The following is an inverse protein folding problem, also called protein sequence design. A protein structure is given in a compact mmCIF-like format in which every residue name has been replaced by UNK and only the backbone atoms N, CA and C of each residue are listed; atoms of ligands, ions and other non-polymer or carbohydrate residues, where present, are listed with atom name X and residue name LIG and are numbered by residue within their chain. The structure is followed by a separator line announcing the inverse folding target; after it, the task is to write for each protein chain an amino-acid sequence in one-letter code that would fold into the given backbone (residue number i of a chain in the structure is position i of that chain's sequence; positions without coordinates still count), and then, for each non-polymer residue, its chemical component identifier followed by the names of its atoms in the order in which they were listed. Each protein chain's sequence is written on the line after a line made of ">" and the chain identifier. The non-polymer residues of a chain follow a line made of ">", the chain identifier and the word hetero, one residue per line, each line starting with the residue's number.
data_IF_429000174313
#
_entry.id   IF_429000174313
#
_cell.length_a   1.000
_cell.length_b   1.000
_cell.length_c   1.000
_cell.angle_alpha   90.00
_cell.angle_beta   90.00
_cell.angle_gamma   90.00
#
_symmetry.space_group_name_H-M   'P 1'
#
loop_
_entity.id
_entity.type
_entity.pdbx_description
1 polymer ?
#
# COMPACT_ATOMS: atom_id res chain seq x y z
N UNK A 1 -16.30 -0.97 -16.38
CA UNK A 1 -14.69 -0.62 -16.19
C UNK A 1 -15.27 0.40 -15.38
N UNK A 2 -13.95 0.44 -14.35
CA UNK A 2 -14.14 0.78 -12.97
C UNK A 2 -13.35 2.58 -13.18
N UNK A 3 -13.00 2.98 -12.00
CA UNK A 3 -12.54 4.51 -11.46
C UNK A 3 -11.07 4.43 -11.74
N UNK A 4 -10.42 2.84 -11.29
CA UNK A 4 -8.93 3.12 -11.59
C UNK A 4 -7.87 2.68 -12.97
N UNK A 5 -9.64 2.34 -14.06
CA UNK A 5 -9.05 2.31 -15.55
C UNK A 5 -9.11 3.57 -16.13
N UNK A 6 -10.29 4.42 -15.75
CA UNK A 6 -10.26 5.70 -15.85
C UNK A 6 -9.37 6.41 -15.69
N UNK A 7 -8.51 6.02 -14.62
CA UNK A 7 -7.55 6.82 -14.20
C UNK A 7 -5.58 6.34 -15.23
N UNK A 8 -6.33 5.24 -15.11
CA UNK A 8 -5.11 4.31 -16.30
C UNK A 8 -4.62 5.21 -17.43
N UNK A 9 -6.14 4.86 -17.85
CA UNK A 9 -6.36 5.94 -19.44
C UNK A 9 -5.55 6.89 -19.30
N UNK A 10 -5.89 8.04 -18.65
CA UNK A 10 -5.54 9.27 -18.19
C UNK A 10 -4.05 9.32 -18.30
N UNK A 11 -3.41 8.05 -17.36
CA UNK A 11 -1.69 8.96 -17.14
C UNK A 11 -1.57 8.30 -18.74
N UNK A 12 -1.98 7.08 -19.20
CA UNK A 12 -1.53 7.31 -20.83
C UNK A 12 -1.50 8.07 -21.73
N UNK A 13 -2.24 8.86 -21.27
CA UNK A 13 -2.30 9.81 -23.11
C UNK A 13 -2.26 11.03 -22.29
N UNK A 14 -1.92 11.26 -20.88
CA UNK A 14 -1.45 12.77 -19.78
C UNK A 14 -0.15 12.98 -20.78
N UNK A 15 0.11 14.40 -21.54
CA UNK A 15 1.79 14.56 -21.84
C UNK A 15 2.84 15.91 -21.09
N UNK A 16 1.94 16.18 -19.98
CA UNK A 16 2.33 17.29 -18.81
C UNK A 16 3.53 15.90 -18.68
N UNK A 17 4.21 16.39 -17.90
CA UNK A 17 5.44 16.13 -16.74
C UNK A 17 5.36 15.83 -14.81
N UNK A 18 3.99 17.07 -15.05
CA UNK A 18 3.57 16.25 -13.34
C UNK A 18 1.99 16.30 -13.98
N UNK A 19 1.18 14.89 -13.54
CA UNK A 19 -0.22 14.92 -13.44
C UNK A 19 -0.61 14.98 -12.81
N UNK A 20 -1.77 15.71 -12.48
CA UNK A 20 -2.78 15.84 -11.50
C UNK A 20 -4.11 15.03 -11.71
N UNK A 21 -4.87 14.59 -10.30
CA UNK A 21 -5.56 14.00 -10.57
C UNK A 21 -6.98 14.05 -9.78
N UNK A 22 -7.76 14.76 -9.81
CA UNK A 22 -9.23 14.79 -9.09
C UNK A 22 -10.31 14.73 -9.30
N UNK A 23 -11.39 14.32 -8.58
CA UNK A 23 -12.72 13.68 -8.41
C UNK A 23 -13.39 15.02 -9.11
N UNK A 24 -14.92 14.65 -10.21
CA UNK A 24 -15.37 15.59 -11.02
C UNK A 24 -16.53 16.16 -10.12
N UNK A 25 -16.43 15.63 -8.64
CA UNK A 25 -17.87 15.54 -7.79
C UNK A 25 -17.78 16.98 -6.99
N UNK A 26 -16.92 17.66 -7.27
CA UNK A 26 -16.76 18.99 -6.61
C UNK A 26 -16.08 19.00 -5.10
N UNK A 27 -15.91 17.65 -4.89
CA UNK A 27 -15.35 18.07 -3.38
C UNK A 27 -14.46 18.83 -2.99
N UNK A 28 -12.97 18.36 -4.24
CA UNK A 28 -11.64 18.84 -3.73
C UNK A 28 -11.57 19.83 -5.06
N UNK A 29 -11.12 21.28 -3.78
CA UNK A 29 -10.79 22.45 -4.18
C UNK A 29 -9.63 22.53 -4.93
N UNK A 30 -9.72 23.17 -6.24
CA UNK A 30 -8.77 23.42 -7.22
C UNK A 30 -7.48 24.50 -6.90
N UNK A 31 -8.06 25.21 -6.00
CA UNK A 31 -7.30 26.57 -5.54
C UNK A 31 -6.27 25.67 -4.37
N UNK A 32 -6.02 24.55 -4.52
CA UNK A 32 -5.11 23.96 -3.55
C UNK A 32 -3.90 23.22 -4.50
N UNK A 33 -4.48 23.01 -5.79
CA UNK A 33 -3.34 22.48 -7.23
C UNK A 33 -2.18 23.40 -6.96
N UNK A 34 -2.02 24.47 -6.85
CA UNK A 34 -0.99 25.68 -6.71
C UNK A 34 -0.01 24.97 -6.07
N UNK A 35 -0.12 24.89 -4.86
CA UNK A 35 0.27 24.39 -3.18
C UNK A 35 0.90 22.64 -3.53
N UNK A 36 0.15 21.98 -3.80
CA UNK A 36 0.27 20.81 -4.32
C UNK A 36 1.73 20.68 -5.38
N UNK A 37 1.75 21.37 -6.40
CA UNK A 37 2.91 21.54 -7.65
C UNK A 37 3.69 22.18 -6.73
N UNK A 38 3.96 22.92 -5.65
CA UNK A 38 4.89 23.65 -5.07
C UNK A 38 5.99 22.47 -4.46
N UNK A 39 4.94 21.96 -3.76
CA UNK A 39 5.79 20.92 -3.36
C UNK A 39 6.47 19.35 -4.33
N UNK A 40 5.45 19.36 -5.57
CA UNK A 40 6.54 18.85 -6.03
C UNK A 40 7.56 19.45 -6.74
N UNK A 41 7.87 21.08 -6.88
CA UNK A 41 8.79 21.22 -7.59
C UNK A 41 9.94 21.02 -5.88
N UNK A 42 9.91 21.48 -4.98
CA UNK A 42 10.27 20.98 -3.69
C UNK A 42 11.14 19.72 -3.82
N UNK A 43 10.50 18.85 -5.24
CA UNK A 43 11.75 17.59 -5.26
C UNK A 43 10.80 16.37 -4.54
N UNK A 44 9.31 16.39 -4.66
CA UNK A 44 8.60 15.71 -4.19
C UNK A 44 8.50 14.58 -5.56
N UNK A 45 7.75 13.53 -5.71
CA UNK A 45 7.75 12.54 -6.70
C UNK A 45 6.37 12.59 -7.09
N UNK A 46 5.61 12.48 -5.39
CA UNK A 46 4.10 12.70 -5.38
C UNK A 46 3.66 12.99 -4.17
N UNK A 47 2.43 13.78 -4.62
CA UNK A 47 1.66 15.03 -3.48
C UNK A 47 0.44 14.70 -3.44
N UNK A 48 0.43 14.11 -2.21
CA UNK A 48 -1.28 13.78 -1.63
C UNK A 48 -2.16 14.73 -0.87
N UNK A 49 -3.27 15.55 -1.59
CA UNK A 49 -4.07 16.18 -0.83
C UNK A 49 -4.47 15.19 0.35
N UNK A 50 -4.19 16.04 1.72
CA UNK A 50 -4.91 15.08 3.09
C UNK A 50 -6.01 15.72 3.33
N UNK A 51 -6.86 15.09 3.19
CA UNK A 51 -7.79 15.43 4.06
C UNK A 51 -8.43 15.92 5.23
N UNK A 52 -8.84 16.65 6.40
CA UNK A 52 -8.28 17.00 7.47
C UNK A 52 -9.47 16.32 8.10
N UNK A 53 -8.70 15.64 9.36
CA UNK A 53 -9.91 15.21 10.53
C UNK A 53 -11.32 15.40 10.66
N UNK A 54 -11.61 16.86 10.44
CA UNK A 54 -12.78 17.26 10.68
C UNK A 54 -13.75 16.86 9.55
N UNK A 55 -12.98 16.72 8.28
CA UNK A 55 -13.70 16.36 6.99
C UNK A 55 -13.95 14.69 6.47
N UNK A 56 -13.00 13.80 7.50
CA UNK A 56 -12.82 12.81 6.75
C UNK A 56 -13.98 11.69 6.95
N UNK A 57 -14.82 12.25 8.36
CA UNK A 57 -15.76 11.19 8.57
C UNK A 57 -16.96 12.50 9.43
N UNK A 58 -18.19 12.28 9.29
CA UNK A 58 -19.66 12.84 9.82
C UNK A 58 -19.79 11.68 10.91
N UNK A 59 -19.03 10.81 11.26
CA UNK A 59 -19.65 9.29 12.26
C UNK A 59 -18.25 8.81 12.84
N UNK A 60 -18.31 8.74 14.27
CA UNK A 60 -16.73 8.43 14.88
C UNK A 60 -16.54 7.13 14.30
N UNK A 61 -17.72 6.11 13.67
CA UNK A 61 -17.11 4.90 12.99
C UNK A 61 -15.86 4.73 11.35
N UNK A 62 -16.10 5.93 10.97
CA UNK A 62 -15.31 6.59 9.87
C UNK A 62 -14.19 6.43 10.43
N UNK A 63 -14.10 7.65 11.65
CA UNK A 63 -13.17 8.17 12.17
C UNK A 63 -12.07 6.92 12.65
N UNK A 64 -12.28 5.81 12.98
CA UNK A 64 -11.89 4.68 13.33
C UNK A 64 -11.18 4.17 12.59
N UNK A 65 -12.46 3.81 11.26
CA UNK A 65 -11.96 2.66 10.23
C UNK A 65 -10.80 3.65 9.50
N UNK A 66 -10.55 4.62 9.29
CA UNK A 66 -9.99 5.49 8.29
C UNK A 66 -8.52 5.15 9.09
N UNK A 67 -8.46 5.79 10.74
CA UNK A 67 -7.12 5.39 11.56
C UNK A 67 -6.69 4.25 11.99
N UNK A 68 -7.62 2.86 11.53
CA UNK A 68 -6.94 1.56 11.23
C UNK A 68 -6.50 1.79 10.05
N UNK A 69 -6.79 2.11 9.07
CA UNK A 69 -6.43 1.84 7.53
C UNK A 69 -4.72 2.79 7.54
N UNK A 70 -4.81 3.82 8.17
CA UNK A 70 -3.65 4.57 8.16
C UNK A 70 -2.66 4.39 9.09
N UNK A 71 -2.94 3.45 10.15
CA UNK A 71 -1.92 3.00 10.87
C UNK A 71 -1.75 1.90 10.83
N UNK A 72 -2.11 0.63 9.71
CA UNK A 72 -2.12 -0.34 8.99
C UNK A 72 -1.00 0.51 7.91
N UNK A 73 -1.75 1.19 7.08
CA UNK A 73 -0.63 1.76 5.94
C UNK A 73 0.72 2.11 6.50
N UNK A 74 0.80 3.27 7.36
CA UNK A 74 2.17 3.68 7.70
C UNK A 74 2.72 2.66 8.39
N UNK A 75 2.68 1.52 9.49
CA UNK A 75 3.46 0.07 9.52
C UNK A 75 4.02 -0.33 8.62
N UNK A 76 3.26 -0.34 7.29
CA UNK A 76 3.92 -1.51 6.31
C UNK A 76 4.73 -0.72 5.55
N UNK A 77 4.57 0.64 5.35
CA UNK A 77 5.79 1.28 4.57
C UNK A 77 6.58 1.92 4.99
N UNK A 78 6.74 1.69 6.69
CA UNK A 78 7.50 2.30 7.63
C UNK A 78 7.78 3.92 7.78
N UNK A 79 6.67 4.51 6.99
CA UNK A 79 6.28 5.83 7.18
C UNK A 79 5.04 6.50 7.30
N UNK A 80 5.48 7.63 8.12
CA UNK A 80 3.89 7.90 8.53
C UNK A 80 3.12 8.46 7.47
N UNK A 81 1.94 8.03 7.19
CA UNK A 81 1.30 8.27 5.97
C UNK A 81 -0.42 9.14 6.38
N UNK A 82 -0.43 10.35 5.83
CA UNK A 82 -1.37 11.12 6.72
C UNK A 82 -3.16 11.00 6.00
N UNK A 83 -2.96 10.53 4.66
CA UNK A 83 -4.00 10.12 4.14
C UNK A 83 -3.71 8.84 2.68
N UNK A 84 -4.13 7.97 3.04
CA UNK A 84 -3.98 6.84 1.79
C UNK A 84 -5.17 6.39 0.38
N UNK A 85 -5.96 7.33 1.08
CA UNK A 85 -7.24 6.95 0.76
C UNK A 85 -7.37 8.10 -0.27
N UNK A 86 -7.06 9.35 -0.34
CA UNK A 86 -7.50 10.44 -0.87
C UNK A 86 -7.36 10.35 -2.50
N UNK A 87 -8.51 10.41 -3.18
CA UNK A 87 -7.89 10.81 -4.73
C UNK A 87 -7.47 12.24 -5.13
N UNK A 88 -6.94 13.05 -4.72
CA UNK A 88 -6.33 14.03 -4.63
C UNK A 88 -5.11 14.22 -4.88
N UNK A 89 -4.31 14.02 -6.04
CA UNK A 89 -2.74 13.39 -6.03
C UNK A 89 -2.02 14.59 -7.34
N UNK A 90 -0.92 15.12 -7.07
CA UNK A 90 -0.12 15.06 -8.60
C UNK A 90 0.85 14.18 -8.21
N UNK A 91 1.32 13.36 -9.07
CA UNK A 91 2.45 12.61 -9.19
C UNK A 91 3.33 12.72 -10.51
N UNK A 92 4.66 13.18 -10.41
CA UNK A 92 5.57 13.27 -11.89
C UNK A 92 5.02 11.59 -13.57
N UNK A 93 5.02 12.04 -13.90
CA UNK A 93 4.28 10.97 -15.32
C UNK A 93 5.77 10.02 -15.50
N UNK A 94 7.18 10.49 -14.97
CA UNK A 94 7.62 9.57 -15.16
C UNK A 94 7.97 8.36 -14.80
N UNK A 95 7.83 8.88 -12.79
CA UNK A 95 7.31 7.85 -11.78
C UNK A 95 6.06 6.86 -11.93
N UNK A 96 4.98 7.83 -12.49
CA UNK A 96 3.61 7.11 -12.41
C UNK A 96 3.46 5.79 -13.57
N UNK A 97 4.40 6.31 -14.41
CA UNK A 97 4.55 4.84 -15.32
C UNK A 97 4.99 3.94 -14.72
N UNK A 98 5.77 3.46 -14.00
CA UNK A 98 6.49 2.43 -13.30
C UNK A 98 5.66 1.58 -12.84
N UNK A 99 4.90 2.46 -12.18
CA UNK A 99 3.91 1.73 -11.64
C UNK A 99 2.19 1.59 -12.20
N UNK A 100 2.09 2.17 -13.31
CA UNK A 100 0.69 2.13 -13.82
C UNK A 100 0.17 0.12 -13.80
N UNK A 101 1.07 -0.92 -13.94
CA UNK A 101 0.71 -1.91 -13.62
C UNK A 101 0.04 -2.60 -12.59
N UNK A 102 0.79 -1.95 -11.58
CA UNK A 102 -0.58 -2.32 -10.13
C UNK A 102 -1.09 -1.77 -9.68
N UNK A 103 -1.76 -0.93 -10.46
CA UNK A 103 -3.36 -0.09 -10.35
C UNK A 103 -4.02 -0.92 -10.52
N UNK A 104 -5.08 -1.37 -9.53
CA UNK A 104 -6.21 -2.08 -9.98
C UNK A 104 -7.21 -1.71 -10.63
N UNK A 105 -8.05 -1.82 -11.61
CA UNK A 105 -8.65 -1.35 -12.75
C UNK A 105 -10.31 -0.83 -11.86
N UNK A 106 -10.44 -1.09 -10.60
CA UNK A 106 -11.76 -0.75 -9.64
C UNK A 106 -11.55 0.05 -9.17
N UNK A 107 -11.44 -0.36 -8.03
CA UNK A 107 -11.29 0.48 -6.59
C UNK A 107 -9.98 0.28 -5.72
N UNK A 108 -9.66 0.89 -4.90
CA UNK A 108 -7.88 1.22 -4.40
C UNK A 108 -7.18 1.67 -5.05
N UNK A 109 -6.99 2.07 -6.06
CA UNK A 109 -5.98 2.91 -7.09
C UNK A 109 -5.37 3.96 -6.18
N UNK A 110 -5.75 4.38 -5.24
CA UNK A 110 -5.35 5.88 -4.39
C UNK A 110 -3.87 5.06 -3.53
N UNK A 111 -4.46 4.70 -3.05
CA UNK A 111 -4.02 3.21 -1.65
C UNK A 111 -2.73 2.73 -2.50
N UNK A 112 -3.44 1.94 -3.54
CA UNK A 112 -2.18 1.12 -4.58
C UNK A 112 -0.77 2.06 -4.77
N UNK A 113 -1.10 3.26 -5.75
CA UNK A 113 0.22 3.97 -5.62
C UNK A 113 0.24 4.53 -4.34
N UNK A 114 0.11 5.06 -3.73
CA UNK A 114 0.71 5.71 -2.10
C UNK A 114 1.83 4.95 -1.53
N UNK A 115 1.08 3.56 -1.48
CA UNK A 115 1.88 2.24 -1.11
C UNK A 115 3.53 1.87 -1.79
N UNK A 116 3.18 1.71 -3.31
CA UNK A 116 3.62 1.83 -4.05
C UNK A 116 5.29 2.45 -4.19
N UNK A 117 4.71 3.81 -4.15
CA UNK A 117 6.12 4.52 -4.28
C UNK A 117 6.18 4.69 -3.11
N UNK A 118 6.03 4.79 -1.89
CA UNK A 118 6.61 4.95 -0.87
C UNK A 118 7.73 4.00 -0.38
N UNK A 119 6.86 2.71 -1.14
CA UNK A 119 8.26 1.46 -0.97
C UNK A 119 9.25 1.51 -1.77
N UNK A 120 9.11 1.82 -3.06
CA UNK A 120 10.35 1.74 -4.12
C UNK A 120 11.39 3.05 -3.55
N UNK A 121 10.79 4.01 -2.32
CA UNK A 121 11.67 4.32 -2.26
C UNK A 121 11.23 6.37 -2.75
N UNK A 122 10.41 6.41 -3.37
CA UNK A 122 9.68 7.15 -3.50
C UNK A 122 9.38 8.52 -2.74
N UNK A 123 10.14 9.76 -2.95
CA UNK A 123 9.33 11.01 -2.11
C UNK A 123 8.45 11.22 -2.05
N UNK A 124 6.95 11.08 -0.59
CA UNK A 124 5.64 11.11 -0.87
C UNK A 124 5.68 12.27 -0.11
N UNK A 125 4.93 13.84 -0.36
CA UNK A 125 4.16 14.28 0.53
C UNK A 125 2.73 14.63 0.63
N UNK A 126 2.76 15.82 1.81
CA UNK A 126 0.85 15.98 1.95
C UNK A 126 0.80 17.21 1.98
N UNK A 127 -0.27 17.56 1.56
CA UNK A 127 -0.80 18.80 1.46
C UNK A 127 -2.28 18.56 2.01
N UNK A 128 -2.72 19.38 3.80
CA UNK A 128 -3.95 19.24 3.94
C UNK A 128 -4.46 20.16 3.38
N UNK A 129 -5.89 19.31 2.80
CA UNK A 129 -6.74 20.01 2.36
C UNK A 129 -8.13 19.79 2.72
N UNK A 130 -9.37 20.66 2.62
CA UNK A 130 -10.87 20.48 3.35
C UNK A 130 -11.73 20.01 1.90
N UNK A 131 -11.78 19.62 2.44
CA UNK A 131 -13.44 18.89 1.19
C UNK A 131 -14.22 19.55 2.13
N UNK A 132 -14.70 19.72 0.80
CA UNK A 132 -16.52 20.95 0.53
C UNK A 132 -17.15 19.61 0.71
N UNK A 133 -18.30 19.67 1.61
CA UNK A 133 -19.58 18.83 1.78
C UNK A 133 -20.17 19.07 0.29
N UNK A 134 -20.81 17.56 -0.37
CA UNK A 134 -21.18 17.12 -1.51
C UNK A 134 -22.41 18.18 -1.75
N UNK A 135 -23.00 18.32 -2.51
CA UNK A 135 -24.04 19.61 -2.73
C UNK A 135 -25.34 19.09 -2.92
N UNK A 136 -25.41 17.19 -3.46
CA UNK A 136 -26.29 16.45 -3.50
C UNK A 136 -25.65 15.00 -4.32
N UNK A 137 -26.52 13.64 -3.84
CA UNK A 137 -26.27 12.76 -3.88
C UNK A 137 -26.02 11.74 -2.51
N UNK A 138 -26.85 10.97 -1.98
CA UNK A 138 -26.78 9.51 -1.13
C UNK A 138 -25.73 9.00 -1.54
N UNK A 139 -24.87 9.02 -0.32
CA UNK A 139 -23.61 8.56 -0.54
C UNK A 139 -24.15 6.37 -0.46
N UNK A 140 -24.12 6.16 -1.97
CA UNK A 140 -23.87 5.15 -1.99
C UNK A 140 -22.99 4.04 -1.88
N UNK A 141 -21.93 4.50 -0.58
CA UNK A 141 -20.90 4.09 -0.43
C UNK A 141 -20.64 3.21 0.74
N UNK A 142 -21.66 1.63 0.74
CA UNK A 142 -21.27 1.11 1.63
C UNK A 142 -20.78 0.81 2.52
N UNK A 143 -20.51 1.73 3.78
CA UNK A 143 -19.39 2.31 4.61
C UNK A 143 -18.20 0.58 4.97
N UNK A 144 -19.28 -0.28 5.41
CA UNK A 144 -18.65 -1.53 5.92
C UNK A 144 -17.71 -2.40 4.64
N UNK A 145 -19.01 -2.37 3.38
CA UNK A 145 -18.04 -3.23 2.48
C UNK A 145 -16.94 -2.23 1.82
N UNK A 146 -16.91 -1.74 1.80
CA UNK A 146 -15.40 -0.59 1.17
C UNK A 146 -14.64 -0.74 2.17
N UNK A 147 -14.68 -0.69 4.15
CA UNK A 147 -13.70 -0.69 5.05
C UNK A 147 -12.77 -2.03 4.40
N UNK A 148 -13.33 -3.27 4.76
CA UNK A 148 -13.23 -4.82 4.64
C UNK A 148 -12.47 -4.66 2.54
N UNK A 149 -12.97 -4.14 1.95
CA UNK A 149 -12.44 -4.34 0.89
C UNK A 149 -10.91 -3.46 0.59
N UNK A 150 -11.28 -2.25 1.30
CA UNK A 150 -10.23 -1.15 1.57
C UNK A 150 -8.78 -1.78 2.60
N UNK A 151 -9.11 -2.65 3.92
CA UNK A 151 -8.11 -3.37 4.06
C UNK A 151 -7.30 -4.47 3.31
N UNK A 152 -8.26 -5.35 2.95
CA UNK A 152 -7.34 -6.31 1.62
C UNK A 152 -6.71 -5.75 0.76
N UNK A 153 -7.16 -4.36 0.32
CA UNK A 153 -6.26 -4.00 -0.68
C UNK A 153 -5.11 -3.77 -0.36
N UNK A 154 -5.03 -3.04 0.83
CA UNK A 154 -3.96 -2.63 1.30
C UNK A 154 -3.14 -3.67 1.85
N UNK A 155 -3.44 -5.00 2.75
CA UNK A 155 -3.36 -6.01 2.61
C UNK A 155 -2.36 -7.32 1.49
N UNK A 156 -3.25 -7.09 0.57
CA UNK A 156 -3.07 -7.62 -0.72
C UNK A 156 -1.52 -6.65 -1.17
N UNK A 157 -1.69 -5.72 -0.98
CA UNK A 157 -0.40 -4.51 -1.58
C UNK A 157 1.10 -5.23 -0.68
N UNK A 158 0.86 -5.15 1.00
CA UNK A 158 1.61 -5.83 1.42
C UNK A 158 1.97 -7.35 0.90
N UNK A 159 1.48 -8.19 1.04
CA UNK A 159 1.56 -9.37 0.57
C UNK A 159 2.03 -8.94 -0.76
N UNK A 160 2.27 -8.37 -1.51
CA UNK A 160 2.68 -8.04 -3.18
C UNK A 160 4.42 -7.44 -2.63
N UNK A 161 4.55 -6.77 -1.92
CA UNK A 161 5.63 -5.65 -1.85
C UNK A 161 6.41 -6.23 -0.45
N UNK A 162 6.12 -6.69 0.67
CA UNK A 162 6.92 -7.07 1.68
C UNK A 162 5.94 -8.17 2.48
N UNK A 163 5.65 -8.98 1.47
CA UNK A 163 4.98 -10.45 2.33
C UNK A 163 5.64 -10.71 3.95
N UNK A 164 6.57 -10.68 4.02
CA UNK A 164 7.29 -10.98 5.36
C UNK A 164 6.60 -10.28 6.47
N UNK A 165 6.00 -9.34 6.44
CA UNK A 165 5.49 -8.03 7.67
C UNK A 165 4.24 -8.77 7.55
N UNK A 166 3.46 -9.08 7.14
CA UNK A 166 2.16 -9.90 7.03
C UNK A 166 2.52 -11.97 7.84
N UNK A 167 3.23 -12.32 6.96
CA UNK A 167 3.25 -13.73 7.10
C UNK A 167 4.40 -14.00 8.94
N UNK A 168 5.34 -12.94 9.07
CA UNK A 168 5.90 -13.14 10.52
C UNK A 168 5.12 -12.73 11.37
N UNK A 169 4.26 -11.71 12.03
CA UNK A 169 3.53 -12.11 12.96
C UNK A 169 2.79 -12.92 12.70
N UNK A 170 1.91 -13.25 11.73
CA UNK A 170 1.13 -14.27 12.17
C UNK A 170 1.80 -15.81 12.63
N UNK A 171 3.26 -16.21 12.01
CA UNK A 171 3.72 -17.31 12.32
C UNK A 171 4.41 -16.93 13.84
N UNK A 172 4.66 -15.70 14.20
CA UNK A 172 5.11 -15.47 15.74
C UNK A 172 3.71 -15.83 16.65
N UNK A 173 2.70 -15.76 16.40
CA UNK A 173 1.64 -15.91 17.01
C UNK A 173 1.12 -17.32 17.64
N UNK A 174 1.52 -17.85 16.05
CA UNK A 174 1.41 -19.33 16.25
C UNK A 174 2.37 -19.60 17.03
N UNK A 175 3.66 -19.98 17.18
CA UNK A 175 4.43 -20.24 18.10
C UNK A 175 4.56 -19.51 19.45
N UNK A 176 3.67 -18.48 19.52
CA UNK A 176 3.82 -17.83 21.18
C UNK A 176 2.48 -18.97 21.79
N UNK A 177 1.15 -19.16 20.94
CA UNK A 177 0.38 -19.92 21.24
C UNK A 177 0.58 -21.45 21.55
N UNK A 178 1.54 -22.14 20.50
CA UNK A 178 1.75 -23.74 20.47
C UNK A 178 2.76 -23.69 22.16
N UNK A 179 3.67 -22.79 22.22
CA UNK A 179 4.62 -22.42 23.36
C UNK A 179 3.13 -22.62 24.81
N UNK A 180 2.29 -21.61 24.54
CA UNK A 180 1.11 -21.59 25.66
C UNK A 180 0.49 -22.60 25.94
N UNK A 181 0.40 -23.34 24.79
CA UNK A 181 -0.55 -24.51 24.57
C UNK A 181 0.05 -26.10 25.22
N UNK A 182 2.01 -25.45 25.04
CA UNK A 182 2.77 -26.49 25.80
C UNK A 182 2.69 -26.71 27.62
N UNK A 183 3.39 -25.18 27.72
CA UNK A 183 3.09 -24.71 29.04
C UNK A 183 1.72 -25.16 29.62
N UNK A 184 0.60 -24.78 29.47
CA UNK A 184 -0.20 -25.08 30.23
C UNK A 184 -0.78 -26.39 30.55
N UNK A 185 -0.17 -27.68 29.43
CA UNK A 185 -0.03 -28.75 29.36
C UNK A 185 0.66 -29.59 30.32
N UNK A 186 2.08 -28.79 30.63
CA UNK A 186 2.96 -29.06 31.40
C UNK A 186 2.89 -28.95 32.79
N UNK A 187 2.50 -27.28 32.98
CA UNK A 187 2.27 -26.49 34.42
C UNK A 187 0.81 -27.57 35.18
N UNK A 188 -0.31 -27.36 34.51
CA UNK A 188 -1.71 -27.77 35.13
C UNK A 188 -1.89 -29.14 34.52
N UNK A 189 -2.02 -29.64 33.52
CA UNK A 189 -2.84 -30.70 33.19
C UNK A 189 -1.72 -32.27 33.49
N UNK A 190 -0.73 -32.05 33.19
CA UNK A 190 0.37 -33.16 33.32
C UNK A 190 1.36 -32.82 34.49
N UNK A 191 1.43 -32.23 35.44
CA UNK A 191 2.07 -31.83 36.22
C UNK A 191 4.01 -32.35 35.99
N UNK A 192 3.96 -31.62 35.63
CA UNK A 192 5.39 -31.72 35.00
C UNK A 192 6.02 -33.13 34.36
N UNK A 193 5.16 -33.53 33.62
CA UNK A 193 5.49 -34.82 33.09
C UNK A 193 4.90 -34.14 31.22
N UNK A 194 6.16 -34.73 30.28
CA UNK A 194 6.61 -34.11 29.42
C UNK A 194 5.30 -35.06 28.50
N UNK A 195 4.52 -34.31 28.28
CA UNK A 195 3.20 -34.40 27.15
C UNK A 195 3.25 -33.60 26.26
N UNK A 196 3.10 -33.48 25.02
CA UNK A 196 2.54 -32.44 23.97
C UNK A 196 1.44 -32.66 23.52
N UNK A 197 0.57 -31.57 23.66
CA UNK A 197 -0.56 -31.57 23.35
C UNK A 197 -0.74 -31.46 21.50
N UNK A 198 -1.44 -32.02 20.83
CA UNK A 198 -1.80 -32.19 19.84
C UNK A 198 -1.92 -30.61 19.29
N UNK A 199 -2.42 -29.76 19.75
CA UNK A 199 -2.47 -28.13 19.52
C UNK A 199 -1.54 -27.58 19.44
N UNK A 200 -0.49 -27.89 20.35
CA UNK A 200 0.51 -27.18 20.23
C UNK A 200 1.46 -28.07 19.04
N UNK A 201 1.41 -29.09 18.83
CA UNK A 201 2.33 -29.92 17.74
C UNK A 201 1.47 -28.75 16.36
N UNK A 202 0.23 -28.38 16.37
CA UNK A 202 -0.29 -28.56 15.19
C UNK A 202 -0.07 -26.76 14.96
N UNK A 203 -0.21 -26.47 16.37
CA UNK A 203 0.32 -24.58 16.20
C UNK A 203 1.65 -24.23 15.52
N UNK A 204 2.94 -25.17 16.30
CA UNK A 204 3.81 -25.15 15.52
C UNK A 204 4.39 -25.25 14.21
N UNK A 205 3.85 -26.78 13.74
CA UNK A 205 3.84 -26.74 12.72
C UNK A 205 3.43 -25.95 11.39
N UNK A 206 1.80 -25.88 11.61
CA UNK A 206 1.39 -24.50 11.04
C UNK A 206 2.33 -23.00 10.82
N UNK A 207 2.81 -22.35 11.79
CA UNK A 207 3.68 -21.57 12.21
C UNK A 207 4.97 -21.47 11.07
N UNK A 208 5.44 -22.64 11.59
CA UNK A 208 6.72 -23.30 10.40
C UNK A 208 6.57 -22.75 9.38
N UNK A 209 5.16 -23.39 8.73
CA UNK A 209 4.79 -23.91 7.70
C UNK A 209 4.60 -22.12 6.67
N UNK A 210 4.17 -21.68 7.37
CA UNK A 210 3.43 -19.84 7.62
C UNK A 210 4.63 -18.93 7.32
N UNK A 211 5.54 -19.31 8.18
CA UNK A 211 6.98 -18.52 8.18
C UNK A 211 7.65 -18.79 6.91
N UNK A 212 7.75 -20.39 6.28
CA UNK A 212 8.55 -20.73 5.18
C UNK A 212 7.66 -20.12 3.81
N UNK A 213 6.26 -19.50 3.95
CA UNK A 213 5.75 -19.65 3.08
C UNK A 213 6.41 -17.56 2.69
N UNK A 214 5.86 -17.16 3.72
CA UNK A 214 6.29 -15.50 3.99
C UNK A 214 7.46 -15.17 3.04
N UNK A 215 8.49 -16.38 3.44
CA UNK A 215 9.78 -16.31 2.89
C UNK A 215 10.17 -16.48 1.45
N UNK A 216 9.47 -17.50 0.78
CA UNK A 216 9.06 -17.91 -0.32
C UNK A 216 8.63 -16.60 -1.12
N UNK A 217 7.26 -16.23 -0.32
CA UNK A 217 6.35 -14.83 -0.99
C UNK A 217 7.33 -13.29 -1.23
N UNK A 218 8.21 -13.34 -0.30
CA UNK A 218 9.39 -12.46 -0.36
C UNK A 218 10.42 -12.58 -1.48
N UNK A 219 11.02 -13.75 -1.25
CA UNK A 219 11.72 -13.45 -2.93
C UNK A 219 10.89 -13.24 -4.27
N UNK A 220 9.85 -13.82 -4.33
CA UNK A 220 8.81 -13.24 -5.69
C UNK A 220 8.79 -12.47 -5.40
N UNK A 221 8.49 -11.60 -4.30
CA UNK A 221 8.37 -10.14 -4.50
C UNK A 221 9.55 -9.57 -4.68
N UNK A 222 11.02 -9.64 -4.22
CA UNK A 222 11.97 -9.09 -4.73
C UNK A 222 12.11 -9.42 -6.33
N UNK A 223 11.73 -10.54 -6.93
CA UNK A 223 12.31 -10.63 -8.08
C UNK A 223 11.09 -9.83 -9.21
N UNK A 224 10.32 -8.84 -8.97
CA UNK A 224 9.78 -8.17 -9.25
C UNK A 224 10.14 -6.81 -9.12
N UNK A 225 10.83 -6.50 -9.07
CA UNK A 225 11.27 -4.66 -8.82
C UNK A 225 12.72 -5.12 -9.16
N UNK A 226 13.81 -6.30 -9.61
CA UNK A 226 14.68 -5.94 -10.10
C UNK A 226 14.43 -4.77 -11.43
N UNK A 227 15.38 -3.70 -11.43
CA UNK A 227 15.13 -3.31 -12.46
C UNK A 227 15.53 -3.86 -13.83
N UNK A 228 14.75 -3.65 -14.93
CA UNK A 228 15.10 -4.05 -16.60
C UNK A 228 16.62 -3.71 -17.10
N UNK A 229 17.37 -4.01 -15.98
CA UNK A 229 18.67 -3.32 -16.47
C UNK A 229 19.56 -4.52 -17.77
N UNK A 230 19.07 -5.38 -18.22
CA UNK A 230 19.64 -6.19 -18.53
C UNK A 230 19.76 -6.00 -20.45
N UNK A 231 19.13 -4.89 -20.67
CA UNK A 231 18.90 -4.48 -21.99
C UNK A 231 20.03 -3.38 -22.73
N UNK A 232 20.43 -2.46 -21.54
CA UNK A 232 21.49 -1.39 -21.85
C UNK A 232 22.64 -2.18 -22.26
N UNK A 233 23.09 -3.05 -21.42
CA UNK A 233 24.42 -3.73 -21.18
C UNK A 233 24.90 -4.40 -22.69
N UNK A 234 23.84 -5.04 -23.61
CA UNK A 234 24.14 -5.53 -24.60
C UNK A 234 24.03 -4.60 -26.30
N UNK A 235 24.27 -3.44 -26.19
CA UNK A 235 23.74 -2.67 -27.34
C UNK A 235 25.04 -1.75 -27.44
N UNK A 236 26.31 -1.56 -26.48
CA UNK A 236 27.12 -0.64 -25.77
C UNK A 236 28.78 -1.08 -25.98
N UNK A 237 28.90 -2.31 -26.48
CA UNK A 237 30.00 -2.02 -26.99
C UNK A 237 30.88 -2.65 -28.74
N UNK A 238 30.32 -1.49 -29.46
CA UNK A 238 31.08 -1.89 -30.90
C UNK A 238 32.51 -0.24 -30.98
N UNK A 239 33.19 -0.97 -30.59
CA UNK A 239 34.33 0.14 -30.48
C UNK A 239 34.81 0.36 -31.67
N UNK A 240 34.93 1.52 -32.39
CA UNK A 240 35.16 2.13 -33.73
C UNK A 240 37.06 1.87 -33.97
N UNK A 241 37.29 0.65 -34.74
CA UNK A 241 38.95 0.25 -34.83
C UNK A 241 39.76 1.31 -35.13
N UNK A 242 41.10 1.41 -34.83
CA UNK A 242 41.62 2.76 -35.26
C UNK A 242 42.03 3.10 -36.40
N UNK A 243 42.32 4.27 -36.67
CA UNK A 243 42.52 4.80 -38.18
C UNK A 243 43.68 3.92 -38.59
N UNK A 244 43.84 3.44 -39.91
CA UNK A 244 45.12 3.02 -40.70
C UNK A 244 45.02 4.11 -41.68
#
# INVERSE_FOLDING_TARGET
>A
KGVGAGVKTGFRHATGDVVLVMDADGQMDPAYIPAMLAKIAEGYDMVVGARTPETIGDTALRRVGNAALVGLGSYLVETPVHDVTSGYRAVRRSVMQEFLHLVPNRYGYPITITLALVKAGYSVGFVPVVSRRRVSGKSRQQLFRNGVKMSLIVLRMISLFAPLRVYFPVALGMELLALLSFLYSFLVTYQFRLYIPNSAVALFVGGIIVFMFGLNAEQVAALRFQPFEREESSRGVEEPGPPT
#
